data_IF_465672665613
#
_entry.id   IF_465672665613
#
_cell.length_a   1.000
_cell.length_b   1.000
_cell.length_c   1.000
_cell.angle_alpha   90.00
_cell.angle_beta   90.00
_cell.angle_gamma   90.00
#
_symmetry.space_group_name_H-M   'P 1'
#
loop_
_entity.id
_entity.type
_entity.pdbx_description
1 polymer ?
#
# COMPACT_ATOMS: atom_id res chain seq x y z
N UNK A 1 32.58 0.89 -1.45
CA UNK A 1 31.16 -0.15 -1.29
C UNK A 1 29.71 0.88 -0.93
N UNK A 2 29.05 1.55 -1.95
CA UNK A 2 27.97 2.53 -1.37
C UNK A 2 27.24 1.67 -0.40
N UNK A 3 26.94 2.10 0.42
CA UNK A 3 25.80 2.22 1.60
C UNK A 3 24.32 1.96 0.58
N UNK A 4 23.74 1.15 0.49
CA UNK A 4 22.28 0.94 0.03
C UNK A 4 21.15 1.74 1.00
N UNK A 5 20.21 2.81 0.49
CA UNK A 5 19.30 2.92 1.42
C UNK A 5 18.13 1.66 1.46
N UNK A 6 17.94 1.30 2.57
CA UNK A 6 16.88 0.35 3.29
C UNK A 6 15.87 0.72 1.86
N UNK A 7 15.40 -0.42 1.51
CA UNK A 7 13.52 -0.33 0.94
C UNK A 7 12.61 -0.46 1.81
N UNK A 8 11.59 0.27 1.74
CA UNK A 8 10.62 0.09 2.55
C UNK A 8 9.27 -0.41 1.89
N UNK A 9 8.94 -0.78 2.98
CA UNK A 9 7.29 -1.71 3.06
C UNK A 9 6.18 -0.01 3.46
N UNK A 10 5.41 -0.05 2.95
CA UNK A 10 4.09 0.81 3.31
C UNK A 10 3.21 0.40 3.34
N UNK A 11 2.47 0.17 4.94
CA UNK A 11 1.76 -0.82 4.94
C UNK A 11 0.05 -0.10 5.28
N UNK A 12 -0.89 -0.33 4.52
CA UNK A 12 -2.34 0.17 4.90
C UNK A 12 -3.15 -0.58 5.49
N UNK A 13 -3.89 -0.50 6.43
CA UNK A 13 -4.92 -1.39 6.98
C UNK A 13 -6.58 -0.53 7.36
N UNK A 14 -7.65 -1.55 7.09
CA UNK A 14 -8.83 -0.91 7.11
C UNK A 14 -9.89 -2.08 7.14
N UNK A 15 -11.23 -2.27 7.43
CA UNK A 15 -12.00 -2.75 7.69
C UNK A 15 -13.15 -2.81 6.52
N UNK A 16 -13.91 -3.36 5.65
CA UNK A 16 -15.26 -3.45 4.90
C UNK A 16 -16.06 -4.44 5.71
N UNK A 17 -17.15 -4.00 4.66
CA UNK A 17 -18.13 -5.68 4.69
C UNK A 17 -17.75 -6.71 4.06
N UNK A 18 -18.13 -7.69 4.41
CA UNK A 18 -17.68 -8.84 3.97
C UNK A 18 -18.57 -9.04 2.56
N UNK A 19 -19.61 -8.76 2.86
CA UNK A 19 -20.37 -8.30 1.62
C UNK A 19 -20.04 -7.75 0.16
N UNK A 20 -19.09 -6.53 0.66
CA UNK A 20 -18.86 -5.31 -0.25
C UNK A 20 -16.64 -5.97 -0.86
N UNK A 21 -16.67 -7.04 -0.32
CA UNK A 21 -15.11 -7.57 -1.02
C UNK A 21 -15.04 -7.33 -2.21
N UNK A 22 -15.97 -7.97 -3.02
CA UNK A 22 -15.91 -8.43 -4.76
C UNK A 22 -15.94 -6.94 -5.52
N UNK A 23 -16.79 -5.77 -5.03
CA UNK A 23 -16.99 -4.35 -5.42
C UNK A 23 -15.63 -3.52 -5.07
N UNK A 24 -15.29 -3.84 -4.03
CA UNK A 24 -14.13 -2.82 -2.93
C UNK A 24 -12.56 -3.34 -4.17
N UNK A 25 -12.65 -4.58 -4.47
CA UNK A 25 -11.32 -5.20 -4.58
C UNK A 25 -11.68 -4.27 -6.42
N UNK A 26 -12.35 -4.45 -7.31
CA UNK A 26 -12.70 -3.99 -8.28
C UNK A 26 -12.47 -2.35 -8.44
N UNK A 27 -13.38 -1.76 -7.46
CA UNK A 27 -12.68 -0.28 -7.19
C UNK A 27 -11.38 0.11 -6.80
N UNK A 28 -10.58 -0.46 -5.96
CA UNK A 28 -9.40 -0.58 -5.92
C UNK A 28 -8.18 -0.56 -6.78
N UNK A 29 -8.29 -1.41 -7.41
CA UNK A 29 -7.35 -1.93 -8.63
C UNK A 29 -7.57 -1.04 -9.69
N UNK A 30 -8.78 -0.15 -10.11
CA UNK A 30 -8.54 1.41 -10.80
C UNK A 30 -8.23 2.46 -9.81
N UNK A 31 -7.96 2.45 -8.62
CA UNK A 31 -7.56 3.66 -7.78
C UNK A 31 -6.05 3.16 -7.32
N UNK A 32 -6.39 2.93 -5.90
CA UNK A 32 -5.01 2.95 -5.10
C UNK A 32 -4.23 2.02 -5.93
N UNK A 33 -4.27 0.97 -6.64
CA UNK A 33 -3.29 0.36 -7.03
C UNK A 33 -2.78 0.88 -8.28
N UNK A 34 -3.00 1.45 -9.23
CA UNK A 34 -2.77 2.41 -10.22
C UNK A 34 -1.93 3.02 -9.96
N UNK A 35 -2.49 4.13 -8.77
CA UNK A 35 -1.46 5.32 -8.44
C UNK A 35 -0.33 4.94 -7.95
N UNK A 36 -0.31 3.68 -7.31
CA UNK A 36 1.14 2.74 -6.44
C UNK A 36 2.00 2.34 -7.85
N UNK A 37 1.45 1.90 -8.80
CA UNK A 37 2.49 1.45 -9.59
C UNK A 37 2.92 2.23 -10.72
N UNK A 38 1.71 3.55 -10.45
CA UNK A 38 2.20 4.72 -11.66
C UNK A 38 3.37 6.01 -10.89
N UNK A 39 3.83 5.33 -9.99
CA UNK A 39 4.67 6.33 -8.64
C UNK A 39 6.36 5.87 -9.36
N UNK A 40 6.89 6.76 -9.55
CA UNK A 40 8.47 6.20 -9.37
C UNK A 40 9.27 6.17 -8.45
N UNK A 41 9.79 4.87 -8.32
CA UNK A 41 10.45 4.41 -7.03
C UNK A 41 9.59 2.92 -6.20
N UNK A 42 7.88 2.94 -6.97
CA UNK A 42 7.06 2.07 -6.60
C UNK A 42 8.02 0.61 -7.00
N UNK A 43 8.15 -0.40 -6.47
CA UNK A 43 8.48 -1.43 -6.75
C UNK A 43 7.39 -2.93 -6.55
N UNK A 44 6.37 -2.89 -6.56
CA UNK A 44 5.08 -3.23 -6.27
C UNK A 44 4.39 -3.01 -4.99
N UNK A 45 2.93 -3.64 -5.10
CA UNK A 45 2.12 -3.45 -4.47
C UNK A 45 1.26 -4.70 -4.33
N UNK A 46 0.41 -5.34 -3.56
CA UNK A 46 -0.24 -6.48 -3.21
C UNK A 46 -1.27 -5.81 -2.26
N UNK A 47 -2.65 -6.41 -2.23
CA UNK A 47 -3.98 -5.54 -1.41
C UNK A 47 -4.31 -7.58 -0.95
N UNK A 48 -4.30 -7.72 0.28
CA UNK A 48 -4.62 -8.77 1.05
C UNK A 48 -6.01 -8.55 1.99
N UNK A 49 -6.62 -9.57 1.45
CA UNK A 49 -8.23 -10.06 2.36
C UNK A 49 -8.03 -10.95 3.38
N UNK A 50 -8.80 -10.03 4.80
CA UNK A 50 -8.90 -11.52 5.99
C UNK A 50 -10.31 -11.39 6.46
N UNK A 51 -10.92 -12.58 6.22
CA UNK A 51 -12.11 -12.68 6.74
C UNK A 51 -11.78 -13.08 8.50
N UNK A 52 -12.84 -11.68 9.24
CA UNK A 52 -12.68 -11.61 10.66
C UNK A 52 -13.98 -12.06 11.02
N UNK A 53 -15.00 -12.91 10.54
CA UNK A 53 -15.71 -13.97 11.25
C UNK A 53 -17.10 -12.95 11.64
N UNK A 54 -17.08 -11.92 11.96
CA UNK A 54 -18.07 -11.15 12.38
C UNK A 54 -19.19 -10.36 11.08
N UNK A 55 -18.58 -10.50 9.79
CA UNK A 55 -19.56 -9.77 8.38
C UNK A 55 -18.34 -8.84 7.85
N UNK A 56 -17.37 -8.60 8.48
CA UNK A 56 -16.43 -7.36 8.21
C UNK A 56 -15.18 -8.52 7.97
N UNK A 57 -14.37 -7.61 6.90
CA UNK A 57 -13.26 -8.34 6.02
C UNK A 57 -12.39 -7.19 6.34
N UNK A 58 -10.95 -7.15 6.79
CA UNK A 58 -9.86 -7.04 6.85
C UNK A 58 -9.08 -6.78 5.74
N UNK A 59 -8.71 -5.47 5.13
CA UNK A 59 -8.16 -5.30 4.10
C UNK A 59 -6.74 -4.56 4.45
N UNK A 60 -5.94 -4.47 3.59
CA UNK A 60 -4.80 -4.22 3.97
C UNK A 60 -3.98 -4.14 2.58
N UNK A 61 -3.22 -2.86 2.24
CA UNK A 61 -2.24 -2.87 1.49
C UNK A 61 -1.32 -2.88 1.43
N UNK A 62 -0.03 -3.30 0.87
CA UNK A 62 1.05 -3.32 0.78
C UNK A 62 1.82 -2.86 -0.06
N UNK A 63 2.92 -2.06 -0.33
CA UNK A 63 3.73 -1.23 -1.20
C UNK A 63 5.05 -1.37 -1.34
N UNK A 64 5.84 -1.85 -1.87
CA UNK A 64 7.22 -1.70 -1.71
C UNK A 64 8.13 -0.85 -2.59
N UNK A 65 9.23 0.16 -1.69
CA UNK A 65 9.41 1.24 -2.21
C UNK A 65 11.12 1.37 -2.27
N UNK A 66 11.37 2.18 -3.27
CA UNK A 66 12.97 2.28 -3.34
C UNK A 66 13.51 3.04 -2.10
N UNK A 67 12.54 4.50 -1.77
CA UNK A 67 13.32 5.35 -0.36
C UNK A 67 11.79 5.92 -0.07
N UNK A 68 12.12 6.78 0.51
CA UNK A 68 10.88 7.76 1.70
C UNK A 68 10.93 8.91 0.61
N UNK A 69 11.53 9.18 0.08
CA UNK A 69 11.23 10.26 -0.83
C UNK A 69 10.60 9.57 -2.12
N UNK A 70 10.86 8.97 -3.05
CA UNK A 70 9.48 8.31 -3.97
C UNK A 70 8.41 7.89 -3.22
N UNK A 71 8.10 8.06 -1.39
CA UNK A 71 7.10 7.70 -0.85
C UNK A 71 6.37 8.86 -1.04
N UNK A 72 6.80 10.28 -0.65
CA UNK A 72 6.76 11.14 -1.29
C UNK A 72 6.14 11.86 -2.19
N UNK A 73 6.51 11.31 -3.08
CA UNK A 73 6.12 11.38 -4.73
C UNK A 73 4.41 11.11 -5.17
N UNK A 74 4.27 9.98 -3.81
CA UNK A 74 3.14 9.15 -3.96
C UNK A 74 1.63 9.79 -2.81
N UNK A 75 2.53 10.06 -1.56
CA UNK A 75 1.72 10.55 -0.62
C UNK A 75 2.01 11.95 -0.05
N UNK A 76 2.50 12.90 -0.80
CA UNK A 76 2.95 13.92 0.07
C UNK A 76 3.76 14.04 0.87
N UNK A 77 4.42 15.83 1.06
CA UNK A 77 5.07 15.56 2.65
C UNK A 77 4.69 14.73 3.83
N UNK A 78 3.50 14.76 4.28
CA UNK A 78 3.22 14.60 5.33
C UNK A 78 2.78 12.59 4.80
N UNK A 79 4.27 11.62 5.09
CA UNK A 79 4.40 10.70 4.00
C UNK A 79 3.66 9.54 5.08
N UNK A 80 3.27 9.71 6.46
CA UNK A 80 2.70 8.80 7.15
C UNK A 80 1.20 9.06 7.50
N UNK A 81 0.50 9.70 6.57
CA UNK A 81 -0.97 9.82 6.65
C UNK A 81 -1.28 9.32 5.16
N UNK A 82 -2.57 8.37 5.73
CA UNK A 82 -3.30 7.68 4.53
C UNK A 82 -3.90 8.79 3.60
N UNK A 83 -3.62 8.16 2.51
CA UNK A 83 -4.33 8.91 1.50
C UNK A 83 -5.62 8.37 1.27
N UNK A 84 -6.65 8.65 1.07
CA UNK A 84 -8.03 8.58 0.52
C UNK A 84 -8.42 8.90 -0.61
N UNK A 85 -9.80 8.14 -1.35
CA UNK A 85 -10.44 8.97 -2.48
C UNK A 85 -11.86 8.92 -2.22
N UNK A 86 -12.47 9.61 -2.93
CA UNK A 86 -13.88 10.13 -2.29
C UNK A 86 -14.90 8.77 -2.38
N UNK A 87 -14.71 7.74 -3.01
CA UNK A 87 -15.69 6.92 -2.66
C UNK A 87 -15.34 5.79 -1.61
N UNK A 88 -14.17 5.92 -0.99
CA UNK A 88 -13.88 5.11 0.22
C UNK A 88 -14.69 5.24 1.13
N UNK A 89 -15.29 6.16 1.05
CA UNK A 89 -16.98 6.19 2.16
C UNK A 89 -17.82 5.36 1.81
N UNK A 90 -17.74 4.46 0.77
CA UNK A 90 -18.42 3.58 0.76
C UNK A 90 -18.42 2.77 1.12
N UNK A 91 -17.09 2.25 1.38
CA UNK A 91 -16.63 1.16 1.37
C UNK A 91 -16.03 0.98 2.91
N UNK A 92 -15.39 1.76 3.43
CA UNK A 92 -14.40 1.61 4.87
C UNK A 92 -15.15 2.04 5.84
N UNK A 93 -15.23 1.17 6.43
CA UNK A 93 -15.77 1.22 8.24
C UNK A 93 -14.97 1.48 8.88
N UNK A 94 -13.61 2.04 8.43
CA UNK A 94 -12.96 2.75 9.56
C UNK A 94 -11.86 3.34 8.21
N UNK A 95 -11.15 4.74 8.74
CA UNK A 95 -10.56 5.55 8.28
C UNK A 95 -9.37 5.70 8.85
N UNK A 96 -8.28 4.84 8.99
CA UNK A 96 -7.17 5.43 10.05
C UNK A 96 -6.27 6.16 9.24
N UNK A 97 -6.23 7.51 10.37
CA UNK A 97 -4.72 8.75 9.71
C UNK A 97 -3.85 8.37 8.82
N UNK A 98 -3.06 7.19 9.43
CA UNK A 98 -2.23 7.07 9.12
C UNK A 98 -1.73 5.55 8.80
N UNK A 99 -0.56 5.77 8.06
CA UNK A 99 -0.11 4.51 7.41
C UNK A 99 1.52 3.66 8.62
N UNK A 100 2.00 2.87 8.21
CA UNK A 100 2.89 2.49 8.72
C UNK A 100 4.27 2.20 7.76
N UNK A 101 5.33 2.52 7.99
CA UNK A 101 6.82 2.17 7.44
C UNK A 101 7.52 1.59 7.63
N UNK A 102 8.13 0.28 7.50
CA UNK A 102 8.82 -0.57 7.53
C UNK A 102 10.22 -0.82 7.28
N UNK A 103 11.29 -0.54 7.21
CA UNK A 103 12.80 -0.63 6.58
C UNK A 103 12.94 -2.61 6.75
N UNK A 104 12.85 -2.81 5.26
CA UNK A 104 13.28 -3.44 4.81
C UNK A 104 14.07 -4.39 5.22
N UNK A 105 14.78 -5.61 5.91
CA UNK A 105 16.11 -5.10 6.53
C UNK A 105 16.08 -6.81 5.29
N UNK A 106 15.44 -7.79 5.39
CA UNK A 106 15.84 -8.78 4.54
C UNK A 106 14.79 -8.99 3.60
N UNK A 107 14.86 -9.33 2.25
CA UNK A 107 14.13 -9.74 1.41
C UNK A 107 13.87 -11.00 0.15
N UNK A 108 12.85 -11.67 -0.09
CA UNK A 108 13.09 -12.74 -0.81
C UNK A 108 12.41 -12.99 -1.87
N UNK A 109 12.14 -11.47 -2.11
CA UNK A 109 11.36 -10.62 -3.60
C UNK A 109 11.72 -10.49 -4.95
N UNK A 110 13.37 -10.16 -4.56
CA UNK A 110 14.03 -9.95 -5.77
C UNK A 110 13.35 -8.44 -6.09
N UNK A 111 13.29 -7.57 -4.96
CA UNK A 111 13.30 -6.26 -5.08
C UNK A 111 14.46 -5.12 -5.39
N UNK A 112 15.49 -5.84 -4.95
CA UNK A 112 17.01 -4.91 -4.87
C UNK A 112 17.16 -5.60 -6.54
N UNK A 113 16.76 -6.52 -7.08
CA UNK A 113 17.59 -7.34 -8.81
C UNK A 113 16.17 -6.17 -9.38
N UNK A 114 14.94 -6.04 -9.43
CA UNK A 114 14.13 -5.23 -9.98
C UNK A 114 14.72 -3.99 -10.08
N UNK A 115 14.96 -2.91 -8.91
CA UNK A 115 15.45 -2.03 -9.07
C UNK A 115 16.75 -1.61 -10.19
N UNK A 116 17.74 -3.07 -9.92
CA UNK A 116 18.77 -2.44 -10.12
C UNK A 116 18.82 -2.51 -12.13
N UNK A 117 17.20 -3.31 -12.63
CA UNK A 117 17.00 -3.50 -13.71
C UNK A 117 16.27 -2.18 -14.52
N UNK A 118 15.60 -1.64 -13.86
CA UNK A 118 15.46 -0.08 -14.10
C UNK A 118 15.67 1.04 -14.64
#
# INVERSE_FOLDING_TARGET
>A
MSVTEPLILRRWSSRIRTEDCEAYVSYIRGTGVEDYLGTPGNLGCEMLLRDCGDGSTEVSTLSWWQSMESIRAFAGDDVERARYYREDDRFLLEKPDHVEHHHIVVEGLGLRRKLEQS
#
